data_IF_917605712299
#
_entry.id   IF_917605712299
#
_cell.length_a   1.000
_cell.length_b   1.000
_cell.length_c   1.000
_cell.angle_alpha   90.00
_cell.angle_beta   90.00
_cell.angle_gamma   90.00
#
_symmetry.space_group_name_H-M   'P 1'
#
loop_
_entity.id
_entity.type
_entity.pdbx_description
1 polymer ?
#
# COMPACT_ATOMS: atom_id res chain seq x y z
N UNK A 1 21.09 1.96 -17.84
CA UNK A 1 19.64 1.67 -17.26
C UNK A 1 18.50 1.52 -17.51
N UNK A 2 18.10 -0.35 -18.01
CA UNK A 2 16.78 -0.40 -18.37
C UNK A 2 15.69 0.65 -18.01
N UNK A 3 14.96 0.56 -18.77
CA UNK A 3 13.20 1.43 -17.90
C UNK A 3 11.93 0.43 -17.26
N UNK A 4 12.55 0.14 -16.73
CA UNK A 4 12.22 -1.29 -15.92
C UNK A 4 12.86 -1.17 -14.68
N UNK A 5 13.27 -0.47 -13.79
CA UNK A 5 13.29 -0.59 -12.51
C UNK A 5 12.23 -0.47 -11.56
N UNK A 6 11.81 -1.73 -11.07
CA UNK A 6 10.38 -1.68 -10.36
C UNK A 6 10.85 -1.25 -9.25
N UNK A 7 11.83 -1.16 -8.14
CA UNK A 7 11.66 -1.20 -7.48
C UNK A 7 13.36 -0.52 -7.18
N UNK A 8 13.28 1.29 -6.23
CA UNK A 8 14.45 1.37 -5.88
C UNK A 8 14.74 1.61 -4.59
N UNK A 9 15.94 2.09 -3.63
CA UNK A 9 15.69 2.81 -2.82
C UNK A 9 17.20 3.59 -2.68
N UNK A 10 17.19 4.77 -2.12
CA UNK A 10 17.87 5.75 -1.75
C UNK A 10 18.33 6.18 -0.55
N UNK A 11 19.50 6.06 -0.17
CA UNK A 11 19.92 6.58 2.05
C UNK A 11 20.43 7.91 1.51
N UNK A 12 19.76 8.77 2.25
CA UNK A 12 20.37 10.08 2.85
C UNK A 12 20.03 10.73 3.89
N UNK A 13 21.06 10.81 4.94
CA UNK A 13 21.06 11.83 6.46
C UNK A 13 20.17 10.85 6.99
N UNK A 14 20.00 9.81 6.99
CA UNK A 14 19.11 8.14 7.81
C UNK A 14 17.74 8.26 7.16
N UNK A 15 17.41 9.02 6.28
CA UNK A 15 16.23 8.88 5.59
C UNK A 15 16.49 8.07 4.67
N UNK A 16 15.59 6.74 4.23
CA UNK A 16 15.85 5.73 3.09
C UNK A 16 14.54 5.89 2.46
N UNK A 17 14.72 6.70 1.10
CA UNK A 17 13.49 6.74 0.09
C UNK A 17 12.84 5.60 -0.79
N UNK A 18 12.10 4.87 -0.46
CA UNK A 18 11.97 3.43 -1.44
C UNK A 18 10.96 3.63 -2.26
N UNK A 19 11.24 3.50 -3.66
CA UNK A 19 10.41 4.52 -4.98
C UNK A 19 10.00 2.85 -5.69
N UNK A 20 8.33 2.79 -6.14
CA UNK A 20 8.34 2.28 -7.02
C UNK A 20 7.74 2.58 -8.34
N UNK A 21 8.07 1.74 -9.33
CA UNK A 21 7.28 2.00 -10.78
C UNK A 21 6.50 0.86 -10.96
N UNK A 22 5.39 1.00 -11.98
CA UNK A 22 5.01 0.45 -13.12
C UNK A 22 4.10 1.53 -14.21
N UNK A 23 4.27 1.07 -15.29
CA UNK A 23 4.21 2.13 -16.49
C UNK A 23 1.91 1.05 -16.20
N UNK A 24 1.66 0.73 -15.82
CA UNK A 24 -0.05 0.13 -15.62
C UNK A 24 -0.04 0.61 -14.52
N UNK A 25 -0.31 1.93 -14.36
CA UNK A 25 -0.59 3.10 -12.68
C UNK A 25 -0.18 2.58 -11.86
N UNK A 26 1.13 2.35 -11.62
CA UNK A 26 1.74 1.97 -10.59
C UNK A 26 1.10 0.78 -9.57
N UNK A 27 0.69 -0.32 -10.52
CA UNK A 27 -0.35 -1.95 -10.36
C UNK A 27 0.70 -2.34 -9.94
N UNK A 28 0.69 -3.44 -8.39
CA UNK A 28 1.59 -4.15 -7.59
C UNK A 28 1.13 -5.58 -8.35
N UNK A 29 2.85 -6.12 -9.11
CA UNK A 29 3.09 -7.52 -9.83
C UNK A 29 3.38 -8.25 -8.55
N UNK A 30 3.57 -10.16 -8.71
CA UNK A 30 4.08 -10.59 -7.94
C UNK A 30 5.52 -9.87 -7.43
N UNK A 31 6.35 -9.77 -8.54
CA UNK A 31 7.58 -9.01 -8.15
C UNK A 31 8.12 -7.90 -7.63
N UNK A 32 6.97 -6.53 -7.64
CA UNK A 32 7.12 -5.66 -6.74
C UNK A 32 6.54 -5.86 -5.19
N UNK A 33 5.83 -6.87 -5.00
CA UNK A 33 5.49 -7.16 -3.72
C UNK A 33 6.85 -8.07 -3.45
N UNK A 34 7.56 -8.88 -3.82
CA UNK A 34 8.25 -9.61 -3.38
C UNK A 34 9.84 -8.56 -3.29
N UNK A 35 9.88 -7.84 -4.76
CA UNK A 35 11.36 -6.37 -4.08
C UNK A 35 10.46 -5.48 -3.07
N UNK A 36 9.60 -5.35 -2.82
CA UNK A 36 9.12 -4.34 -2.17
C UNK A 36 9.33 -4.35 -0.33
N UNK A 37 8.59 -6.32 -0.36
CA UNK A 37 8.89 -6.91 0.89
C UNK A 37 10.49 -6.94 1.59
N UNK A 38 11.18 -7.36 0.66
CA UNK A 38 12.95 -7.56 0.29
C UNK A 38 13.50 -5.95 0.89
N UNK A 39 12.98 -5.07 0.53
CA UNK A 39 13.44 -3.16 0.90
C UNK A 39 13.02 -2.90 1.93
N UNK A 40 11.86 -3.76 2.96
CA UNK A 40 11.49 -3.17 4.03
C UNK A 40 12.16 -3.99 4.85
N UNK A 41 12.57 -5.33 4.58
CA UNK A 41 13.12 -6.08 5.70
C UNK A 41 14.44 -5.73 5.94
N UNK A 42 15.26 -5.53 4.80
CA UNK A 42 16.69 -4.43 4.34
C UNK A 42 16.70 -3.44 5.70
N UNK A 43 15.79 -2.29 4.87
CA UNK A 43 15.89 -1.41 5.76
C UNK A 43 15.79 -1.39 7.37
N UNK A 44 14.80 -2.34 7.45
CA UNK A 44 14.51 -2.35 9.21
C UNK A 44 15.59 -3.01 10.17
N UNK A 45 16.37 -2.91 9.30
CA UNK A 45 17.84 -3.63 10.39
C UNK A 45 18.87 -3.02 9.88
N UNK A 46 19.05 -2.11 9.45
CA UNK A 46 20.08 -1.53 8.92
C UNK A 46 20.26 0.10 10.13
N UNK A 47 21.02 0.05 10.67
CA UNK A 47 21.15 0.94 12.16
C UNK A 47 21.45 2.48 11.43
N UNK A 48 22.33 2.62 9.96
CA UNK A 48 22.29 3.81 9.07
C UNK A 48 21.16 4.81 8.85
N UNK A 49 20.01 4.07 9.19
CA UNK A 49 17.94 4.41 8.78
C UNK A 49 17.88 4.60 9.73
N UNK A 50 16.66 6.25 10.28
CA UNK A 50 15.97 5.75 11.09
C UNK A 50 14.67 6.30 10.87
N UNK A 51 14.36 6.47 9.74
CA UNK A 51 12.87 6.63 9.24
C UNK A 51 12.88 6.14 7.21
N UNK A 52 11.75 5.47 6.89
CA UNK A 52 11.41 5.00 5.53
C UNK A 52 10.43 6.33 5.09
N UNK A 53 10.72 6.82 3.85
CA UNK A 53 9.69 7.60 3.06
C UNK A 53 9.56 6.89 1.49
N UNK A 54 8.33 6.21 1.37
CA UNK A 54 7.54 5.25 0.64
C UNK A 54 6.73 6.28 -0.69
N UNK A 55 7.37 6.62 -1.87
CA UNK A 55 6.79 6.67 -2.82
C UNK A 55 6.54 6.24 -4.32
N UNK A 56 5.87 6.40 -5.10
CA UNK A 56 5.28 5.58 -6.01
C UNK A 56 6.61 7.00 -7.46
N UNK A 57 6.77 6.82 -8.75
CA UNK A 57 7.26 7.78 -9.75
C UNK A 57 6.37 7.99 -10.65
N UNK A 58 6.50 8.55 -11.22
CA UNK A 58 5.51 8.93 -12.33
C UNK A 58 4.33 9.51 -12.32
N UNK A 59 3.73 10.67 -13.13
CA UNK A 59 2.60 11.71 -12.80
C UNK A 59 1.02 11.07 -12.49
N UNK A 60 0.97 9.41 -12.70
CA UNK A 60 -0.12 9.08 -12.52
C UNK A 60 -0.72 8.71 -11.34
N UNK A 61 -1.05 7.50 -11.32
CA UNK A 61 -1.87 6.77 -9.89
C UNK A 61 -0.51 6.51 -8.85
N UNK A 62 -0.52 6.74 -7.67
CA UNK A 62 0.27 6.36 -6.85
C UNK A 62 0.20 5.03 -6.63
N UNK A 63 -0.55 4.40 -6.72
CA UNK A 63 -0.69 3.02 -6.73
C UNK A 63 -2.35 2.46 -7.10
N UNK A 64 -2.31 1.34 -8.40
CA UNK A 64 -3.54 0.96 -8.78
C UNK A 64 -3.84 -0.03 -7.94
N UNK A 65 -3.15 -0.56 -7.05
CA UNK A 65 -3.36 -1.93 -6.53
C UNK A 65 -2.91 -3.08 -6.69
N UNK A 66 -3.74 -4.50 -6.99
CA UNK A 66 -3.25 -5.56 -7.40
C UNK A 66 -2.96 -5.49 -9.12
N UNK A 67 -1.90 -6.19 -9.68
CA UNK A 67 -1.82 -6.34 -11.04
C UNK A 67 -2.88 -6.83 -12.00
N UNK A 68 -3.87 -6.66 -12.09
CA UNK A 68 -4.93 -6.95 -13.53
C UNK A 68 -3.85 -7.76 -14.31
N UNK A 69 -3.15 -7.53 -14.82
CA UNK A 69 -2.25 -8.83 -15.60
C UNK A 69 -2.22 -10.39 -15.16
N UNK A 70 -1.60 -9.66 -13.89
CA UNK A 70 -1.72 -11.35 -13.17
C UNK A 70 -3.09 -12.02 -13.02
N UNK A 71 -4.05 -11.23 -12.33
CA UNK A 71 -5.34 -11.98 -11.66
C UNK A 71 -5.98 -12.39 -12.41
N UNK A 72 -6.19 -12.15 -14.05
CA UNK A 72 -6.73 -12.90 -15.22
C UNK A 72 -5.69 -13.92 -15.66
N UNK A 73 -4.79 -14.20 -15.27
CA UNK A 73 -3.80 -15.53 -15.65
C UNK A 73 -4.02 -15.95 -13.85
N UNK A 74 -4.39 -15.91 -13.31
CA UNK A 74 -4.76 -17.48 -12.30
C UNK A 74 -5.63 -18.26 -13.20
N UNK A 75 -5.23 -19.34 -13.40
CA UNK A 75 -5.91 -20.77 -13.42
C UNK A 75 -5.74 -21.78 -12.34
N UNK A 76 -5.01 -21.72 -10.98
CA UNK A 76 -5.23 -22.71 -9.78
C UNK A 76 -4.92 -21.47 -8.70
N UNK A 77 -6.00 -22.33 -7.66
CA UNK A 77 -6.18 -21.93 -6.56
C UNK A 77 -4.89 -21.32 -5.84
N UNK A 78 -4.13 -22.23 -5.96
CA UNK A 78 -2.05 -21.96 -4.85
C UNK A 78 -1.63 -20.57 -5.86
N UNK A 79 -1.53 -21.00 -6.77
CA UNK A 79 -0.98 -19.25 -7.44
C UNK A 79 -1.90 -18.12 -6.99
N UNK A 80 -2.98 -18.07 -6.81
CA UNK A 80 -4.15 -17.10 -6.44
C UNK A 80 -3.76 -16.78 -5.21
N UNK A 81 -3.90 -18.19 -4.31
CA UNK A 81 -3.48 -17.41 -2.99
C UNK A 81 -2.08 -17.14 -2.89
N UNK A 82 -0.72 -17.49 -3.16
CA UNK A 82 0.22 -17.33 -3.18
C UNK A 82 0.29 -15.77 -3.39
N UNK A 83 -0.05 -14.93 -4.40
CA UNK A 83 0.09 -13.81 -5.10
C UNK A 83 -0.73 -13.16 -3.44
N UNK A 84 -2.32 -13.57 -3.47
CA UNK A 84 -2.76 -12.29 -1.97
C UNK A 84 -1.87 -12.16 -0.55
N UNK A 85 -1.63 -13.88 -0.80
CA UNK A 85 -0.47 -14.19 0.84
C UNK A 85 0.58 -13.16 0.61
N UNK A 86 1.70 -13.02 -0.74
CA UNK A 86 2.42 -12.14 -0.79
C UNK A 86 1.99 -10.07 -0.62
N UNK A 87 1.03 -10.43 -1.24
CA UNK A 87 0.37 -8.97 -0.98
C UNK A 87 0.27 -8.31 0.76
N UNK A 88 -0.22 -9.23 1.06
CA UNK A 88 -0.15 -9.14 2.90
C UNK A 88 0.82 -9.64 3.82
N UNK A 89 1.75 -10.52 2.73
CA UNK A 89 3.40 -10.50 3.30
C UNK A 89 3.92 -9.19 3.51
N UNK A 90 3.69 -8.74 2.37
CA UNK A 90 4.28 -7.17 2.10
C UNK A 90 3.61 -6.04 3.22
N UNK A 91 2.80 -5.78 3.43
CA UNK A 91 2.07 -4.74 4.18
C UNK A 91 1.96 -5.41 5.88
N UNK A 92 2.58 -6.93 6.27
CA UNK A 92 2.68 -7.24 7.63
C UNK A 92 4.62 -6.70 7.61
N UNK A 93 5.16 -6.81 6.70
CA UNK A 93 6.73 -6.78 6.36
C UNK A 93 6.78 -4.80 7.62
N UNK A 94 5.69 -4.34 6.45
CA UNK A 94 5.21 -2.80 6.50
C UNK A 94 5.32 -2.66 8.14
N UNK A 95 4.29 -2.77 8.26
CA UNK A 95 3.67 -2.64 9.83
C UNK A 95 5.02 -3.26 10.95
N UNK A 96 5.63 -4.21 10.73
CA UNK A 96 6.81 -5.02 11.54
C UNK A 96 8.02 -4.29 11.44
N UNK A 97 8.26 -3.54 10.51
CA UNK A 97 9.52 -2.88 10.08
C UNK A 97 9.81 -1.94 11.32
N UNK A 98 10.80 -1.59 11.78
CA UNK A 98 11.30 -0.70 13.00
C UNK A 98 11.53 0.28 12.79
N UNK A 99 11.52 1.11 11.45
CA UNK A 99 11.39 2.23 10.83
C UNK A 99 10.02 2.71 10.77
N UNK A 100 9.80 4.16 11.23
CA UNK A 100 9.19 4.97 11.23
C UNK A 100 8.58 5.14 9.28
N UNK A 101 7.14 4.41 8.82
CA UNK A 101 7.17 4.78 7.15
C UNK A 101 5.92 5.97 7.23
N UNK A 102 6.71 7.05 6.33
CA UNK A 102 5.65 7.69 5.43
C UNK A 102 5.44 7.72 4.00
N UNK A 103 4.53 7.92 3.75
CA UNK A 103 3.68 7.79 2.42
C UNK A 103 3.96 8.79 1.91
N UNK A 104 3.92 9.13 0.46
CA UNK A 104 4.48 10.63 -0.59
C UNK A 104 3.07 10.36 -1.40
N UNK A 105 1.92 10.70 -1.30
CA UNK A 105 1.01 10.34 -1.66
C UNK A 105 0.29 11.36 -2.87
N UNK A 106 1.13 11.18 -4.12
CA UNK A 106 0.52 12.50 -5.01
C UNK A 106 -0.48 11.97 -6.06
N UNK A 107 -1.17 10.96 -6.39
CA UNK A 107 -2.57 10.59 -6.63
C UNK A 107 -3.10 9.62 -6.59
N UNK A 108 -3.90 8.85 -7.34
CA UNK A 108 -4.79 8.23 -7.19
C UNK A 108 -4.16 6.70 -6.44
N UNK A 109 -5.26 6.15 -5.63
CA UNK A 109 -4.90 4.84 -5.15
C UNK A 109 -5.97 3.89 -4.93
N UNK A 110 -5.83 2.80 -5.13
CA UNK A 110 -7.05 1.89 -5.57
C UNK A 110 -6.97 0.40 -4.50
N UNK A 111 -7.76 0.39 -4.50
CA UNK A 111 -7.88 -1.47 -3.96
C UNK A 111 -6.69 -1.61 -3.06
N UNK A 112 -5.82 -2.82 -3.40
CA UNK A 112 -4.39 -2.63 -2.40
C UNK A 112 -3.58 -1.52 -2.19
N UNK A 113 -3.55 -0.58 -3.15
CA UNK A 113 -2.94 0.37 -2.67
C UNK A 113 -3.18 1.23 -1.69
N UNK A 114 -4.75 1.63 -1.17
CA UNK A 114 -5.09 1.43 -0.44
C UNK A 114 -4.90 1.04 1.32
N UNK A 115 -4.59 -0.63 1.11
CA UNK A 115 -3.91 -1.14 1.92
C UNK A 115 -2.06 -0.94 2.37
N UNK A 116 -1.71 -0.54 0.96
CA UNK A 116 -0.21 0.00 1.14
C UNK A 116 0.17 1.34 1.91
N UNK A 117 -1.03 2.33 1.94
CA UNK A 117 -1.11 3.62 2.63
C UNK A 117 -1.56 3.41 4.16
N UNK A 118 -2.44 2.59 4.24
CA UNK A 118 -2.80 2.29 5.48
C UNK A 118 -1.53 1.43 6.17
N UNK A 119 -0.96 0.92 5.75
CA UNK A 119 -0.19 -0.34 6.76
C UNK A 119 1.52 0.95 6.83
N UNK A 120 1.35 2.46 6.27
CA UNK A 120 2.20 3.36 6.74
C UNK A 120 1.95 4.01 8.28
N UNK A 121 2.90 4.48 8.88
CA UNK A 121 2.54 5.10 9.95
C UNK A 121 1.96 6.88 9.87
N UNK A 122 2.28 7.51 8.97
CA UNK A 122 1.81 8.35 8.34
C UNK A 122 1.81 8.46 6.76
N UNK A 123 0.77 9.30 6.23
CA UNK A 123 0.77 9.53 4.97
C UNK A 123 0.25 11.23 4.84
N UNK A 124 1.13 11.74 4.05
CA UNK A 124 0.77 13.27 3.03
C UNK A 124 0.11 12.77 1.87
N UNK A 125 -0.76 13.78 1.46
CA UNK A 125 -1.54 13.28 0.09
C UNK A 125 -1.47 14.92 -0.93
N UNK A 126 -1.31 14.55 -1.97
CA UNK A 126 -1.89 15.75 -2.91
C UNK A 126 -3.59 15.97 -2.95
N UNK A 127 -3.91 17.11 -3.01
CA UNK A 127 -5.46 17.29 -3.03
C UNK A 127 -6.19 17.10 -3.92
N UNK A 128 -5.51 16.72 -5.16
CA UNK A 128 -6.17 15.56 -6.13
C UNK A 128 -6.01 14.34 -6.11
N UNK A 129 -5.33 13.68 -5.08
CA UNK A 129 -5.12 11.96 -4.93
C UNK A 129 -6.88 11.98 -4.69
N UNK A 130 -7.17 10.58 -5.16
CA UNK A 130 -8.35 10.19 -4.95
C UNK A 130 -8.16 8.26 -4.33
N UNK A 131 -8.99 8.19 -3.83
CA UNK A 131 -9.03 6.45 -3.24
C UNK A 131 -10.80 6.00 -4.10
N UNK A 132 -10.29 4.55 -3.90
CA UNK A 132 -11.33 3.84 -4.02
C UNK A 132 -10.78 2.17 -3.97
N UNK A 133 -12.17 1.86 -3.45
CA UNK A 133 -12.13 0.22 -3.18
C UNK A 133 -12.72 -0.41 -4.07
N UNK A 134 -12.33 -0.89 -5.39
CA UNK A 134 -12.67 -1.51 -6.40
C UNK A 134 -12.85 -3.27 -6.13
N UNK A 135 -12.59 -3.36 -5.32
CA UNK A 135 -12.36 -5.12 -5.71
C UNK A 135 -14.25 -5.80 -6.13
N UNK A 136 -15.07 -5.34 -4.86
CA UNK A 136 -16.24 -5.51 -5.45
C UNK A 136 -17.26 -5.52 -7.01
N UNK A 137 -15.64 -4.62 -7.81
CA UNK A 137 -16.44 -4.67 -9.36
C UNK A 137 -15.54 -5.35 -9.97
N UNK A 138 -14.79 -6.30 -9.65
CA UNK A 138 -14.09 -7.09 -10.13
C UNK A 138 -14.78 -8.85 -9.46
N UNK A 139 -15.44 -8.55 -8.70
CA UNK A 139 -16.38 -10.25 -7.82
C UNK A 139 -15.29 -10.55 -7.00
N UNK A 140 -14.33 -9.63 -5.91
CA UNK A 140 -14.00 -10.33 -4.81
C UNK A 140 -14.12 -9.14 -4.15
N UNK A 141 -13.47 -9.20 -2.75
CA UNK A 141 -14.03 -7.95 -2.15
C UNK A 141 -12.25 -7.46 -1.02
N UNK A 142 -12.15 -6.53 -0.74
CA UNK A 142 -10.51 -6.01 -0.20
C UNK A 142 -10.31 -7.25 0.99
N UNK A 143 -9.62 -8.30 1.17
CA UNK A 143 -10.05 -9.07 2.33
C UNK A 143 -8.89 -9.13 3.08
N UNK A 144 -8.02 -9.23 2.05
CA UNK A 144 -6.27 -9.06 2.70
C UNK A 144 -5.84 -8.08 3.55
N UNK A 145 -6.16 -6.54 2.78
CA UNK A 145 -6.22 -5.43 3.24
C UNK A 145 -7.20 -4.75 4.07
N UNK A 146 -7.94 -5.44 4.55
CA UNK A 146 -9.20 -5.09 5.52
C UNK A 146 -8.34 -4.66 6.77
N UNK A 147 -7.47 -5.82 7.77
CA UNK A 147 -7.06 -5.59 8.71
C UNK A 147 -6.31 -3.95 8.89
N UNK A 148 -5.77 -3.70 8.03
CA UNK A 148 -4.38 -2.85 7.84
C UNK A 148 -5.62 -1.58 7.72
N UNK A 149 -6.56 -1.61 6.83
CA UNK A 149 -7.72 0.17 7.00
C UNK A 149 -7.89 0.00 7.74
N UNK A 150 -9.03 -1.09 8.57
CA UNK A 150 -9.87 -0.93 9.97
C UNK A 150 -8.63 -0.23 10.90
N UNK A 151 -7.60 -1.33 11.28
CA UNK A 151 -7.22 -0.06 11.94
C UNK A 151 -6.43 0.88 11.64
N UNK A 152 -6.73 1.82 10.99
CA UNK A 152 -6.02 3.29 10.28
C UNK A 152 -7.07 3.89 10.14
N UNK A 153 -8.20 3.90 9.57
CA UNK A 153 -9.50 4.55 9.16
C UNK A 153 -11.08 3.73 10.12
N UNK A 154 -10.44 3.07 10.80
CA UNK A 154 -11.73 2.66 11.43
C UNK A 154 -12.66 1.75 10.44
N UNK A 155 -13.65 1.14 11.08
CA UNK A 155 -14.66 -0.15 10.33
C UNK A 155 -15.49 0.60 9.53
N UNK A 156 -16.25 1.90 10.24
CA UNK A 156 -16.86 2.69 9.28
C UNK A 156 -16.43 2.81 8.01
N UNK A 157 -15.20 3.99 8.18
CA UNK A 157 -14.72 4.29 6.87
C UNK A 157 -14.22 3.04 5.84
N UNK A 158 -13.97 1.64 6.52
CA UNK A 158 -13.92 0.83 5.33
C UNK A 158 -15.17 0.06 5.09
N UNK A 159 -16.16 -0.27 6.02
CA UNK A 159 -17.39 -0.36 5.19
C UNK A 159 -18.01 0.40 4.05
N UNK A 160 -17.76 1.87 4.32
CA UNK A 160 -18.15 2.68 3.33
C UNK A 160 -17.56 2.34 1.92
N UNK A 161 -16.07 2.30 2.18
CA UNK A 161 -15.08 2.32 0.75
C UNK A 161 -15.60 0.85 0.36
N UNK A 162 -15.96 -0.04 0.56
CA UNK A 162 -15.97 -1.74 0.39
C UNK A 162 -17.23 -1.70 -0.40
N UNK A 163 -18.11 -1.54 -0.22
CA UNK A 163 -19.75 -1.49 -0.12
C UNK A 163 -20.11 -0.48 -0.92
N UNK A 164 -19.29 1.02 -0.84
CA UNK A 164 -19.46 2.04 -2.10
C UNK A 164 -18.46 2.37 -2.89
N UNK A 165 -18.53 1.41 -3.89
CA UNK A 165 -17.27 2.00 -4.83
C UNK A 165 -16.78 2.91 -5.70
N UNK A 166 -17.43 3.98 -5.19
CA UNK A 166 -17.25 5.28 -5.88
C UNK A 166 -15.98 5.84 -5.13
N UNK A 167 -15.35 7.19 -5.84
CA UNK A 167 -14.50 7.51 -6.07
C UNK A 167 -14.21 8.70 -4.64
N UNK A 168 -13.74 8.50 -3.68
CA UNK A 168 -13.49 9.56 -2.45
C UNK A 168 -12.22 10.27 -3.05
N UNK A 169 -12.45 11.73 -2.54
CA UNK A 169 -11.36 13.22 -2.43
C UNK A 169 -10.17 12.40 -1.35
N UNK A 170 -9.19 13.05 -1.38
CA UNK A 170 -8.27 13.15 -0.45
C UNK A 170 -8.41 13.83 0.94
N UNK A 171 -9.71 14.60 1.31
CA UNK A 171 -9.99 15.50 1.84
C UNK A 171 -10.82 14.40 2.64
N UNK A 172 -11.18 13.38 2.51
CA UNK A 172 -12.62 12.49 2.62
C UNK A 172 -11.54 11.30 2.95
N UNK A 173 -10.31 11.07 3.06
CA UNK A 173 -9.14 10.05 3.45
C UNK A 173 -8.91 11.19 4.47
N UNK A 174 -8.37 12.27 4.87
CA UNK A 174 -8.01 12.80 6.11
C UNK A 174 -8.79 12.53 6.73
N UNK A 175 -10.20 12.92 6.62
CA UNK A 175 -11.29 13.36 7.90
C UNK A 175 -11.44 11.58 8.40
N UNK A 176 -11.35 10.53 7.73
CA UNK A 176 -11.24 9.23 8.42
C UNK A 176 -9.54 8.46 8.86
N UNK A 177 -8.48 9.40 8.92
CA UNK A 177 -7.37 8.89 9.54
C UNK A 177 -6.17 8.54 8.48
N UNK A 178 -6.74 8.17 7.18
CA UNK A 178 -6.13 7.43 6.16
C UNK A 178 -4.57 8.73 5.61
N UNK A 179 -5.07 9.58 5.31
CA UNK A 179 -3.74 10.72 5.61
C UNK A 179 -3.98 11.77 6.81
N UNK A 180 -2.84 12.01 6.78
CA UNK A 180 -2.75 12.69 8.30
C UNK A 180 -2.34 14.45 7.52
N UNK A 181 -2.12 13.87 6.19
CA UNK A 181 -2.14 16.28 5.91
C UNK A 181 -2.48 15.81 4.64
N UNK A 182 -3.18 16.98 3.97
CA UNK A 182 -3.46 17.08 3.00
C UNK A 182 -2.68 18.51 2.16
N UNK A 183 -1.98 18.58 0.84
CA UNK A 183 -1.56 19.76 0.33
C UNK A 183 -2.06 20.13 -1.33
N UNK A 184 -1.82 21.44 -1.30
CA UNK A 184 -2.36 21.71 -2.79
C UNK A 184 -1.70 21.23 -3.87
N UNK A 185 -0.22 21.03 -3.98
CA UNK A 185 0.84 20.97 -4.60
C UNK A 185 2.02 20.05 -4.34
N UNK A 186 2.85 19.30 -5.23
CA UNK A 186 3.20 18.15 -5.53
C UNK A 186 4.89 18.50 -4.88
N UNK A 187 4.81 20.47 -4.96
CA UNK A 187 6.02 20.86 -4.12
C UNK A 187 5.82 21.18 -2.61
N UNK A 188 4.74 21.25 -2.71
CA UNK A 188 4.23 21.28 -0.61
C UNK A 188 4.38 19.87 -0.52
N UNK A 189 3.69 19.14 -1.59
CA UNK A 189 4.31 17.69 -0.77
C UNK A 189 5.56 17.53 -0.89
N UNK A 190 6.46 17.35 -1.53
CA UNK A 190 7.60 17.80 -1.38
C UNK A 190 8.43 17.96 -0.45
N UNK A 191 8.12 19.24 0.04
CA UNK A 191 8.76 19.83 1.28
C UNK A 191 7.99 19.33 3.14
N UNK A 192 6.72 18.99 2.74
CA UNK A 192 6.07 18.26 3.57
C UNK A 192 6.40 17.53 4.16
N UNK A 193 7.16 16.43 3.24
CA UNK A 193 7.56 14.85 3.32
C UNK A 193 9.28 15.04 4.03
N UNK A 194 9.52 15.86 2.99
CA UNK A 194 11.27 16.25 3.11
C UNK A 194 11.13 16.82 4.82
N UNK A 195 10.53 17.48 5.21
CA UNK A 195 10.41 18.40 6.58
C UNK A 195 10.32 17.04 7.60
N UNK A 196 9.42 16.47 7.46
CA UNK A 196 8.97 15.60 8.54
C UNK A 196 10.33 14.68 8.43
N UNK A 197 10.51 14.10 7.50
CA UNK A 197 11.76 12.78 7.73
C UNK A 197 13.03 13.45 7.95
N UNK A 198 13.25 14.75 7.67
CA UNK A 198 14.23 15.24 8.07
C UNK A 198 14.11 15.35 9.84
N UNK A 199 12.96 15.69 10.47
CA UNK A 199 12.93 15.68 11.80
C UNK A 199 13.06 14.65 12.53
N UNK A 200 12.36 13.31 11.85
CA UNK A 200 12.39 12.20 12.52
C UNK A 200 13.59 11.17 11.99
N UNK A 201 14.71 11.75 10.87
CA UNK A 201 15.81 11.43 11.04
C UNK A 201 16.92 11.79 12.64
N UNK A 202 16.44 12.85 13.45
CA UNK A 202 17.26 13.68 14.29
C UNK A 202 16.85 12.61 15.50
N UNK A 203 15.93 12.44 15.85
CA UNK A 203 15.11 11.49 16.87
C UNK A 203 15.60 10.68 17.55
N UNK A 204 15.50 9.91 18.40
CA UNK A 204 16.39 8.58 18.90
C UNK A 204 15.15 7.41 18.66
N UNK A 205 15.92 6.78 17.92
CA UNK A 205 15.86 5.77 17.05
C UNK A 205 15.34 4.37 17.87
N UNK A 206 15.29 4.40 18.86
CA UNK A 206 14.80 3.36 20.48
C UNK A 206 13.24 4.45 20.40
N UNK A 207 12.75 5.26 20.37
CA UNK A 207 11.74 6.03 21.01
C UNK A 207 10.76 5.52 19.44
N UNK A 208 11.57 6.28 18.54
CA UNK A 208 10.38 6.18 17.21
C UNK A 208 10.24 4.44 17.01
N UNK A 209 11.10 3.57 17.29
CA UNK A 209 10.26 1.64 17.63
C UNK A 209 9.71 1.91 18.39
N UNK A 210 9.83 2.21 19.79
CA UNK A 210 8.78 1.55 20.61
C UNK A 210 7.32 2.27 20.45
N UNK A 211 7.42 3.68 19.96
CA UNK A 211 5.70 4.30 19.15
C UNK A 211 5.69 3.31 18.22
N UNK A 212 5.93 2.78 17.09
CA UNK A 212 5.67 2.47 16.06
C UNK A 212 5.33 1.06 16.58
N UNK A 213 5.46 0.19 17.55
CA UNK A 213 5.13 -1.01 18.68
C UNK A 213 4.06 -0.57 18.92
N UNK A 214 3.66 0.50 19.59
CA UNK A 214 2.38 0.69 20.26
C UNK A 214 1.69 1.14 18.73
N UNK A 215 1.72 1.88 17.75
CA UNK A 215 0.87 1.89 16.46
C UNK A 215 0.58 0.86 16.63
N UNK A 216 0.90 -0.34 16.34
CA UNK A 216 0.49 -1.87 15.45
C UNK A 216 0.57 -3.24 16.53
N UNK A 217 0.88 -3.00 17.76
CA UNK A 217 0.05 -3.79 19.03
C UNK A 217 -1.01 -4.57 18.95
N UNK A 218 -0.95 -5.61 19.29
CA UNK A 218 -2.32 -6.94 19.37
C UNK A 218 -2.30 -6.69 17.63
N UNK A 219 -1.44 -7.40 17.11
CA UNK A 219 -1.35 -7.65 15.39
C UNK A 219 -0.59 -9.03 15.24
N UNK A 220 0.21 -9.05 16.77
CA UNK A 220 0.66 -10.46 16.24
C UNK A 220 0.20 -12.03 15.53
N UNK A 221 -1.11 -12.40 15.55
CA UNK A 221 -1.89 -13.20 14.77
C UNK A 221 -2.43 -12.78 13.44
N UNK A 222 -1.84 -11.49 12.64
CA UNK A 222 -2.43 -11.16 11.95
C UNK A 222 -1.94 -11.84 10.91
N UNK A 223 -0.13 -12.67 10.76
CA UNK A 223 -0.05 -13.72 9.65
C UNK A 223 -1.27 -14.88 9.38
N UNK A 224 -1.54 -14.81 10.41
CA UNK A 224 -2.81 -16.19 10.10
C UNK A 224 -4.27 -15.66 9.74
N UNK A 225 -4.59 -14.58 9.86
CA UNK A 225 -5.12 -13.79 9.73
C UNK A 225 -5.71 -13.31 8.27
N UNK A 226 -4.18 -12.79 7.65
CA UNK A 226 -3.74 -12.24 6.24
C UNK A 226 -4.03 -13.97 5.28
N UNK A 227 -3.58 -15.41 5.55
CA UNK A 227 -3.25 -16.48 5.19
C UNK A 227 -4.61 -16.92 5.05
N UNK A 228 -5.14 -16.66 5.56
CA UNK A 228 -7.27 -16.83 5.80
C UNK A 228 -7.83 -16.19 4.59
N UNK A 229 -7.44 -14.68 4.89
CA UNK A 229 -8.19 -13.69 3.41
C UNK A 229 -7.87 -14.05 2.42
N UNK A 230 -5.92 -14.61 2.29
CA UNK A 230 -5.91 -15.00 1.33
C UNK A 230 -6.01 -15.93 0.19
N UNK A 231 -6.73 -17.21 1.03
CA UNK A 231 -7.53 -17.88 0.89
C UNK A 231 -9.23 -17.47 0.13
N UNK A 232 -9.62 -17.16 0.78
CA UNK A 232 -10.83 -16.14 0.64
C UNK A 232 -10.99 -15.64 -1.00
N UNK A 233 -9.86 -15.09 -1.35
CA UNK A 233 -9.38 -13.87 -2.26
C UNK A 233 -9.27 -14.76 -3.47
N UNK A 234 -8.22 -15.91 -3.04
CA UNK A 234 -7.87 -17.07 -4.08
C UNK A 234 -9.38 -17.60 -4.40
N UNK A 235 -10.05 -18.02 -3.69
CA UNK A 235 -11.26 -18.53 -4.14
C UNK A 235 -12.36 -17.99 -5.57
N UNK A 236 -12.47 -16.45 -4.24
CA UNK A 236 -13.37 -15.67 -4.92
C UNK A 236 -12.59 -15.40 -7.03
N UNK A 237 -11.69 -14.92 -6.91
CA UNK A 237 -10.93 -14.68 -7.90
C UNK A 237 -10.72 -15.70 -9.79
N UNK A 238 -11.34 -16.79 -9.04
CA UNK A 238 -11.46 -18.05 -9.81
C UNK A 238 -13.07 -18.38 -9.99
N UNK A 239 -13.53 -17.62 -9.47
CA UNK A 239 -15.29 -17.25 -9.52
C UNK A 239 -15.29 -16.78 -11.45
N UNK A 240 -16.37 -17.68 -12.22
CA UNK A 240 -16.91 -17.40 -13.45
C UNK A 240 -17.26 -15.27 -13.00
N UNK A 241 -17.72 -15.39 -11.94
CA UNK A 241 -18.30 -13.65 -11.97
C UNK A 241 -17.10 -12.76 -12.03
N UNK A 242 -16.16 -13.57 -11.56
CA UNK A 242 -14.44 -12.82 -11.84
C UNK A 242 -13.99 -12.71 -12.76
N UNK A 243 -13.57 -13.98 -12.89
CA UNK A 243 -13.00 -14.30 -14.11
C UNK A 243 -13.93 -13.36 -15.67
N UNK A 244 -15.10 -13.58 -15.63
CA UNK A 244 -15.97 -12.73 -16.55
C UNK A 244 -15.93 -10.98 -16.69
N UNK A 245 -16.08 -10.40 -15.35
CA UNK A 245 -15.00 -9.39 -15.39
C UNK A 245 -14.20 -8.77 -15.47
N UNK A 246 -13.14 -9.31 -15.41
CA UNK A 246 -11.62 -9.09 -15.64
C UNK A 246 -11.34 -9.12 -16.94
N UNK A 247 -11.90 -10.07 -17.77
CA UNK A 247 -12.23 -10.24 -19.50
C UNK A 247 -12.53 -8.80 -19.68
N UNK A 248 -13.51 -8.42 -19.14
CA UNK A 248 -14.44 -7.16 -19.91
C UNK A 248 -13.48 -5.88 -19.42
N UNK A 249 -13.15 -5.82 -18.57
CA UNK A 249 -11.60 -4.82 -18.26
C UNK A 249 -10.69 -4.74 -19.16
N UNK A 250 -10.37 -6.12 -19.75
CA UNK A 250 -8.56 -6.24 -20.94
C UNK A 250 -9.24 -5.90 -21.99
N UNK A 251 -10.37 -6.45 -22.34
CA UNK A 251 -11.17 -5.97 -23.52
C UNK A 251 -11.34 -4.72 -23.85
N UNK A 252 -11.61 -3.46 -22.82
CA UNK A 252 -11.93 -2.52 -23.06
C UNK A 252 -10.39 -1.16 -22.44
N UNK A 253 -9.31 -1.90 -22.75
CA UNK A 253 -7.77 -1.29 -22.54
C UNK A 253 -7.61 -1.55 -24.22
#
# INVERSE_FOLDING_TARGET
>A
MSANEIVTSEIQDKVCTISFFNPKGNSLSTLHLLRLTKEFNDVSYNDGINVVVLKSSGDGAFCGGASIDELVKFDRFEKAKEFFFAFGKLLLTMIRCQKPIVARVHGKIVGGGIGLVSACDYAIAKKEASLRLSELTIGIGPFVISPFVIRKSGISAFSHLSLDTQWRDAEWGKNFGLYSKVVDTNEELDQEIKKLADDLSKFNLNSLMKLKEIFWEKTENWEQLIDERAEISARLILSEIASGRLQKIIGNQ
#
